data_IF_376140976015
#
_entry.id   IF_376140976015
#
_cell.length_a   1.000
_cell.length_b   1.000
_cell.length_c   1.000
_cell.angle_alpha   90.00
_cell.angle_beta   90.00
_cell.angle_gamma   90.00
#
_symmetry.space_group_name_H-M   'P 1'
#
loop_
_entity.id
_entity.type
_entity.pdbx_description
1 polymer ?
#
# COMPACT_ATOMS: atom_id res chain seq x y z
N UNK A 1 -0.45 24.80 -10.37
CA UNK A 1 0.72 25.19 -10.58
C UNK A 1 1.45 24.30 -9.48
N UNK A 2 2.49 23.71 -9.64
CA UNK A 2 3.40 23.03 -9.20
C UNK A 2 4.40 24.01 -8.88
N UNK A 3 5.44 24.24 -9.53
CA UNK A 3 6.48 25.30 -10.00
C UNK A 3 5.96 25.92 -11.52
N UNK A 4 7.04 26.85 -11.85
CA UNK A 4 6.76 27.24 -12.96
C UNK A 4 6.46 27.09 -14.08
N UNK A 5 7.52 25.84 -14.22
CA UNK A 5 7.56 24.89 -15.19
C UNK A 5 6.71 23.87 -15.47
N UNK A 6 6.39 23.12 -14.36
CA UNK A 6 5.90 21.79 -13.68
C UNK A 6 4.55 22.33 -13.42
N UNK A 7 3.29 21.67 -14.40
CA UNK A 7 2.02 22.11 -14.15
C UNK A 7 1.17 20.47 -13.81
N UNK A 8 0.62 20.67 -13.05
CA UNK A 8 -1.02 19.64 -12.92
C UNK A 8 -1.84 19.77 -14.31
N UNK A 9 -2.16 18.42 -14.79
CA UNK A 9 -2.75 18.40 -16.22
C UNK A 9 -3.61 17.20 -16.04
N UNK A 10 -3.43 16.58 -14.14
CA UNK A 10 -4.34 15.30 -14.41
C UNK A 10 -6.38 15.77 -14.42
N UNK A 11 -7.18 14.67 -13.70
CA UNK A 11 -8.31 14.31 -13.71
C UNK A 11 -8.57 13.99 -12.42
N UNK A 12 -9.90 14.55 -11.58
CA UNK A 12 -10.73 13.98 -10.48
C UNK A 12 -11.77 13.25 -10.96
N UNK A 13 -12.11 12.14 -10.45
CA UNK A 13 -13.41 11.10 -10.42
C UNK A 13 -14.54 11.75 -9.32
N UNK A 14 -15.32 11.85 -9.31
CA UNK A 14 -16.55 11.62 -8.37
C UNK A 14 -17.39 10.75 -8.34
N UNK A 15 -17.52 9.84 -9.75
CA UNK A 15 -18.53 8.94 -9.94
C UNK A 15 -18.38 7.96 -9.58
N UNK A 16 -16.69 7.27 -9.23
CA UNK A 16 -16.57 6.09 -9.08
C UNK A 16 -16.82 6.21 -7.55
N UNK A 17 -17.36 4.76 -7.09
CA UNK A 17 -17.92 4.28 -5.75
C UNK A 17 -16.67 3.31 -5.46
N UNK A 18 -16.19 1.87 -5.69
CA UNK A 18 -15.37 1.56 -6.17
C UNK A 18 -13.82 1.73 -6.77
N UNK A 19 -12.51 2.33 -5.86
CA UNK A 19 -11.36 1.92 -6.68
C UNK A 19 -10.88 0.34 -6.77
N UNK A 20 -10.18 -0.04 -7.81
CA UNK A 20 -10.35 -1.00 -8.32
C UNK A 20 -11.16 -2.31 -8.08
N UNK A 21 -12.23 -2.10 -7.71
CA UNK A 21 -13.63 -2.96 -7.59
C UNK A 21 -13.82 -3.42 -6.77
N UNK A 22 -13.17 -2.38 -5.21
CA UNK A 22 -12.79 -3.43 -4.17
C UNK A 22 -13.08 -2.10 -2.76
N UNK A 23 -12.10 -0.89 -2.94
CA UNK A 23 -12.10 -0.25 -2.42
C UNK A 23 -13.36 1.05 -2.11
N UNK A 24 -13.87 0.99 -0.92
CA UNK A 24 -15.11 2.08 -1.14
C UNK A 24 -14.35 3.99 -1.04
N UNK A 25 -14.72 4.25 -1.89
CA UNK A 25 -14.29 6.15 -2.43
C UNK A 25 -15.31 7.04 -2.13
N UNK A 26 -15.65 7.21 -1.08
CA UNK A 26 -16.90 8.14 -1.05
C UNK A 26 -16.55 9.74 -1.58
N UNK A 27 -15.40 10.00 -1.53
CA UNK A 27 -15.03 11.06 -2.00
C UNK A 27 -14.05 11.30 -3.41
N UNK A 28 -14.39 10.25 -4.14
CA UNK A 28 -14.16 10.01 -5.47
C UNK A 28 -12.62 9.82 -5.53
N UNK A 29 -12.31 9.85 -6.25
CA UNK A 29 -10.18 9.23 -6.94
C UNK A 29 -9.65 10.86 -7.63
N UNK A 30 -8.44 11.10 -7.63
CA UNK A 30 -7.76 12.05 -8.67
C UNK A 30 -6.61 10.79 -9.31
N UNK A 31 -6.78 11.12 -10.76
CA UNK A 31 -5.92 10.46 -12.02
C UNK A 31 -4.98 11.68 -12.22
N UNK A 32 -3.76 11.58 -11.81
CA UNK A 32 -2.41 12.50 -12.03
C UNK A 32 -1.67 12.29 -13.04
N UNK A 33 -1.75 13.38 -13.41
CA UNK A 33 -0.65 13.48 -14.72
C UNK A 33 0.12 14.66 -14.48
N UNK A 34 1.31 14.72 -15.37
CA UNK A 34 2.15 16.34 -15.03
C UNK A 34 2.62 16.63 -16.34
N UNK A 35 2.98 17.62 -16.78
CA UNK A 35 3.60 18.35 -18.01
C UNK A 35 5.07 19.32 -17.12
N UNK A 36 6.22 18.61 -17.71
CA UNK A 36 7.60 20.23 -17.49
C UNK A 36 7.35 20.27 -19.35
N UNK A 37 7.66 21.83 -19.05
CA UNK A 37 7.98 22.56 -20.22
C UNK A 37 9.10 22.99 -20.00
N UNK A 38 9.51 22.72 -21.02
CA UNK A 38 11.38 22.83 -20.83
C UNK A 38 11.67 23.22 -22.48
N UNK A 39 12.82 23.20 -23.25
CA UNK A 39 13.13 22.93 -24.59
C UNK A 39 12.30 22.41 -25.34
N UNK A 40 12.56 20.86 -24.23
CA UNK A 40 11.74 19.63 -24.82
C UNK A 40 10.28 19.41 -23.63
N UNK A 41 9.59 19.01 -24.02
CA UNK A 41 8.05 18.61 -22.98
C UNK A 41 8.44 17.77 -22.69
N UNK A 42 7.75 17.24 -21.62
CA UNK A 42 7.87 15.97 -21.06
C UNK A 42 6.50 15.40 -20.53
N UNK A 43 5.52 15.11 -20.60
CA UNK A 43 3.98 14.80 -20.29
C UNK A 43 4.46 13.34 -18.99
N UNK A 44 3.94 13.25 -17.66
CA UNK A 44 4.26 12.09 -16.81
C UNK A 44 2.88 11.32 -16.77
N UNK A 45 2.86 10.17 -17.34
CA UNK A 45 1.79 9.27 -17.36
C UNK A 45 0.43 9.77 -17.65
N UNK A 46 -0.62 9.12 -18.29
CA UNK A 46 -1.90 9.20 -18.87
C UNK A 46 -3.24 9.50 -17.49
N UNK A 47 -4.07 9.10 -17.47
CA UNK A 47 -5.31 9.17 -17.01
C UNK A 47 -6.30 8.25 -17.11
N UNK A 48 -7.05 7.76 -16.20
CA UNK A 48 -8.00 6.56 -16.70
C UNK A 48 -8.89 6.78 -17.92
N UNK A 49 -9.44 6.13 -18.60
CA UNK A 49 -9.82 5.92 -20.06
C UNK A 49 -11.32 6.76 -20.25
N UNK A 50 -12.19 6.87 -18.95
CA UNK A 50 -13.10 7.89 -19.19
C UNK A 50 -13.16 9.53 -19.41
N UNK A 51 -11.65 9.79 -18.91
CA UNK A 51 -11.52 11.17 -18.90
C UNK A 51 -10.41 11.42 -20.19
N UNK A 52 -10.43 10.69 -21.31
CA UNK A 52 -9.42 11.32 -22.30
C UNK A 52 -9.78 12.37 -23.15
N UNK A 53 -10.74 12.62 -22.89
CA UNK A 53 -11.08 14.02 -23.59
C UNK A 53 -10.66 15.19 -23.18
N UNK A 54 -11.25 14.92 -21.66
CA UNK A 54 -10.74 15.91 -20.82
C UNK A 54 -8.64 16.16 -20.16
N UNK A 55 -8.57 14.89 -20.45
CA UNK A 55 -7.14 15.07 -20.28
C UNK A 55 -6.32 15.14 -21.33
N UNK A 56 -6.52 15.54 -22.57
CA UNK A 56 -5.96 15.58 -23.91
C UNK A 56 -6.26 17.52 -23.78
N UNK A 57 -6.97 17.80 -23.58
CA UNK A 57 -7.56 19.05 -23.34
C UNK A 57 -6.87 19.41 -22.56
N UNK A 58 -6.40 19.10 -21.16
CA UNK A 58 -6.13 19.85 -20.11
C UNK A 58 -4.02 19.37 -20.70
N UNK A 59 -3.87 19.17 -21.58
CA UNK A 59 -1.92 18.97 -21.95
C UNK A 59 -2.35 20.42 -22.97
N UNK A 60 -3.52 20.47 -24.03
CA UNK A 60 -3.28 21.49 -25.14
C UNK A 60 -3.37 22.91 -24.41
N UNK A 61 -4.38 22.72 -23.07
CA UNK A 61 -4.17 24.19 -22.21
C UNK A 61 -3.07 24.46 -22.11
N UNK A 62 -2.43 23.44 -21.34
CA UNK A 62 -0.71 24.12 -20.59
C UNK A 62 0.05 24.20 -21.88
N UNK A 63 0.12 23.08 -22.90
CA UNK A 63 1.24 23.76 -24.42
C UNK A 63 1.25 24.85 -25.11
N UNK A 64 -0.24 25.03 -24.73
CA UNK A 64 -0.52 26.37 -25.89
C UNK A 64 -0.32 26.19 -27.53
N UNK A 65 0.60 26.40 -28.08
CA UNK A 65 1.15 25.97 -29.58
C UNK A 65 2.05 25.31 -29.83
N UNK A 66 2.75 24.67 -28.48
CA UNK A 66 4.08 23.28 -28.39
C UNK A 66 3.11 22.28 -28.56
N UNK A 67 4.27 21.21 -28.90
CA UNK A 67 4.00 19.70 -28.56
C UNK A 67 4.82 19.42 -27.91
N UNK A 68 4.51 18.29 -26.79
CA UNK A 68 4.98 17.26 -26.17
C UNK A 68 6.02 16.39 -27.38
N UNK A 69 7.24 15.88 -26.21
CA UNK A 69 8.26 15.36 -27.12
C UNK A 69 8.28 13.86 -26.61
N UNK A 70 7.98 13.69 -25.35
CA UNK A 70 7.63 12.74 -25.01
C UNK A 70 6.41 12.33 -23.88
N UNK A 71 6.28 10.82 -23.57
CA UNK A 71 5.03 10.87 -22.84
C UNK A 71 6.19 9.80 -21.80
N UNK A 72 6.65 9.65 -20.36
CA UNK A 72 6.97 9.20 -19.36
C UNK A 72 6.10 8.68 -18.82
N UNK A 73 5.81 6.99 -18.37
CA UNK A 73 5.02 6.19 -18.37
C UNK A 73 5.68 5.57 -17.24
N UNK A 74 5.53 6.01 -15.71
CA UNK A 74 5.97 5.44 -14.41
C UNK A 74 5.06 4.01 -14.72
N UNK A 75 3.90 3.85 -14.59
CA UNK A 75 2.87 2.74 -13.79
C UNK A 75 2.29 2.37 -15.56
N UNK A 76 1.91 0.74 -15.45
CA UNK A 76 1.20 0.38 -16.52
C UNK A 76 -0.34 -0.14 -16.25
N UNK A 77 -0.87 0.25 -14.93
CA UNK A 77 -1.86 -0.07 -14.53
C UNK A 77 -3.61 0.93 -15.28
N UNK A 78 -4.22 0.33 -16.20
CA UNK A 78 -4.83 1.19 -16.94
C UNK A 78 -6.07 2.37 -16.48
N UNK A 79 -5.69 3.23 -14.66
CA UNK A 79 -6.29 4.57 -14.37
C UNK A 79 -4.65 5.24 -14.78
N UNK A 80 -3.47 4.85 -15.58
CA UNK A 80 -2.56 5.87 -15.84
C UNK A 80 -2.33 5.37 -16.88
N UNK A 81 -2.64 4.10 -17.79
CA UNK A 81 -1.92 4.39 -18.96
C UNK A 81 -3.11 3.62 -20.05
N UNK A 82 -3.99 4.20 -20.04
CA UNK A 82 -5.23 3.84 -20.59
C UNK A 82 -5.51 4.52 -22.23
N UNK A 83 -4.78 5.71 -21.78
CA UNK A 83 -4.67 7.23 -22.63
C UNK A 83 -3.23 6.62 -23.03
N UNK A 84 -2.27 5.72 -23.50
CA UNK A 84 -1.44 6.24 -23.88
C UNK A 84 -1.75 5.81 -25.63
N UNK A 85 -2.08 5.08 -26.36
CA UNK A 85 -2.37 5.52 -27.55
C UNK A 85 -3.19 6.21 -28.07
N UNK A 86 -4.20 7.35 -27.59
CA UNK A 86 -4.88 8.19 -27.81
C UNK A 86 -3.87 9.71 -27.88
N UNK A 87 -3.01 9.32 -26.56
CA UNK A 87 -1.63 10.34 -26.53
C UNK A 87 -1.17 10.35 -28.12
N UNK A 88 -0.14 9.36 -28.44
CA UNK A 88 0.52 8.86 -29.70
C UNK A 88 -0.14 9.33 -30.61
N UNK A 89 -1.41 8.89 -30.87
CA UNK A 89 -2.59 9.06 -32.07
C UNK A 89 -2.68 10.94 -32.14
N UNK A 90 -2.32 11.72 -31.19
CA UNK A 90 -2.69 13.50 -30.90
C UNK A 90 -1.21 13.70 -30.96
N UNK A 91 -0.64 13.23 -30.85
CA UNK A 91 1.23 13.48 -30.85
C UNK A 91 2.17 12.73 -31.79
N UNK A 92 1.97 12.16 -32.93
CA UNK A 92 2.56 11.64 -33.55
C UNK A 92 4.29 11.69 -33.94
N UNK A 93 4.40 12.46 -33.45
CA UNK A 93 6.83 12.62 -33.59
C UNK A 93 6.47 12.54 -31.82
N UNK A 94 5.53 12.45 -30.76
CA UNK A 94 6.06 12.06 -29.74
C UNK A 94 6.53 10.75 -29.25
N UNK A 95 7.81 10.37 -28.86
CA UNK A 95 8.46 8.97 -28.34
C UNK A 95 7.57 8.61 -26.42
N UNK A 96 7.54 7.35 -26.56
CA UNK A 96 7.19 6.73 -25.01
C UNK A 96 8.59 6.39 -24.55
N UNK A 97 8.57 6.82 -23.37
CA UNK A 97 10.01 6.58 -22.47
C UNK A 97 9.21 5.21 -21.05
N UNK A 98 10.08 4.27 -21.15
CA UNK A 98 8.79 3.14 -19.89
C UNK A 98 10.84 2.31 -19.29
N UNK A 99 9.96 1.22 -18.68
CA UNK A 99 10.96 0.29 -18.39
C UNK A 99 10.64 -0.73 -19.59
N UNK A 100 11.78 -1.96 -19.28
CA UNK A 100 11.20 -2.84 -20.72
C UNK A 100 10.59 -3.79 -20.08
N UNK A 101 9.68 -4.17 -19.23
CA UNK A 101 8.63 -4.57 -18.56
C UNK A 101 7.06 -3.41 -18.97
N UNK A 102 7.50 -2.25 -18.75
CA UNK A 102 6.35 -1.63 -19.01
C UNK A 102 5.57 -1.80 -20.59
N UNK A 103 7.37 -1.81 -21.32
CA UNK A 103 6.55 -1.93 -22.98
C UNK A 103 6.17 -3.47 -23.37
N UNK A 104 6.84 -4.36 -22.77
CA UNK A 104 6.15 -5.94 -23.03
C UNK A 104 4.32 -5.76 -22.52
N UNK A 105 4.48 -5.33 -20.88
CA UNK A 105 2.49 -4.54 -20.91
C UNK A 105 1.89 -3.88 -21.80
N UNK A 106 2.44 -3.23 -22.38
CA UNK A 106 1.75 -2.18 -23.55
C UNK A 106 1.55 -2.96 -24.70
N UNK A 107 2.48 -4.24 -25.02
CA UNK A 107 2.44 -5.30 -26.12
C UNK A 107 0.90 -6.28 -25.79
N UNK A 108 0.91 -6.22 -24.15
CA UNK A 108 -0.30 -7.03 -24.30
C UNK A 108 -1.93 -6.24 -24.25
N UNK A 109 -1.83 -4.96 -23.37
CA UNK A 109 -2.88 -4.36 -23.27
C UNK A 109 -3.08 -3.31 -25.33
N UNK A 110 -2.17 -3.09 -25.52
CA UNK A 110 -2.41 -2.55 -26.91
C UNK A 110 -2.50 -2.98 -28.24
N UNK A 111 -1.45 -4.14 -28.37
CA UNK A 111 -0.88 -4.99 -29.40
C UNK A 111 0.12 -4.57 -30.04
N UNK A 112 0.73 -3.51 -29.22
CA UNK A 112 2.03 -3.09 -29.98
C UNK A 112 2.80 -2.24 -28.93
N UNK A 113 4.15 -2.64 -29.43
CA UNK A 113 5.09 -1.99 -27.97
C UNK A 113 5.61 -0.46 -28.65
N UNK A 114 5.11 -0.36 -29.40
CA UNK A 114 5.61 1.13 -29.80
C UNK A 114 7.00 1.37 -30.42
N UNK A 115 7.46 0.06 -30.80
CA UNK A 115 9.25 0.02 -31.39
C UNK A 115 9.61 1.14 -32.39
N UNK A 116 8.96 1.81 -32.68
CA UNK A 116 9.12 2.96 -33.85
C UNK A 116 9.63 4.02 -32.84
N UNK A 117 8.98 4.27 -31.75
CA UNK A 117 8.85 5.29 -31.16
C UNK A 117 9.58 5.15 -29.35
N UNK A 118 9.50 4.43 -29.07
CA UNK A 118 10.06 3.82 -27.60
C UNK A 118 11.17 3.99 -27.08
N UNK A 119 11.81 4.75 -26.05
CA UNK A 119 12.93 4.70 -25.45
C UNK A 119 12.61 3.66 -24.27
N UNK A 120 13.74 3.01 -23.91
CA UNK A 120 13.58 1.52 -22.58
C UNK A 120 14.69 2.40 -21.84
N UNK A 121 14.62 2.65 -20.73
CA UNK A 121 15.33 3.40 -19.52
C UNK A 121 15.64 1.85 -18.69
N UNK A 122 16.31 2.42 -17.66
CA UNK A 122 17.38 1.30 -17.00
C UNK A 122 17.71 1.75 -15.46
N UNK A 123 17.72 1.61 -14.61
CA UNK A 123 18.12 2.58 -12.96
C UNK A 123 19.32 3.38 -13.41
N UNK A 124 18.84 4.80 -12.82
CA UNK A 124 19.77 5.70 -13.12
C UNK A 124 20.12 6.11 -14.60
N UNK A 125 19.35 5.82 -15.29
CA UNK A 125 19.42 6.23 -16.85
C UNK A 125 18.82 7.77 -16.42
N UNK A 126 19.37 8.70 -17.62
CA UNK A 126 19.16 9.95 -17.20
C UNK A 126 18.57 11.05 -18.49
N UNK A 127 17.65 11.73 -18.66
CA UNK A 127 17.07 12.26 -19.66
C UNK A 127 17.17 14.27 -19.50
N UNK A 128 17.47 14.66 -20.51
CA UNK A 128 17.74 16.10 -20.53
C UNK A 128 16.86 16.49 -21.37
N UNK A 129 15.94 17.47 -20.60
CA UNK A 129 14.80 18.49 -21.64
C UNK A 129 15.09 19.65 -21.94
N UNK A 130 16.73 20.21 -21.59
CA UNK A 130 17.11 22.00 -21.69
C UNK A 130 17.78 22.28 -20.51
N UNK A 131 16.95 23.06 -19.38
CA UNK A 131 16.91 23.68 -18.19
C UNK A 131 17.00 22.06 -17.36
N UNK A 132 15.47 21.41 -17.21
CA UNK A 132 15.46 20.00 -16.24
C UNK A 132 16.60 18.76 -16.93
N UNK A 133 16.92 18.28 -16.07
CA UNK A 133 17.54 16.53 -15.63
C UNK A 133 16.59 15.80 -15.17
N UNK A 134 16.14 14.67 -15.76
CA UNK A 134 15.39 13.73 -15.09
C UNK A 134 16.31 12.72 -14.80
N UNK A 135 16.14 12.12 -13.98
CA UNK A 135 16.63 10.73 -13.17
C UNK A 135 15.58 10.00 -13.09
N UNK A 136 15.98 8.34 -13.95
CA UNK A 136 14.89 7.43 -13.72
C UNK A 136 15.74 6.44 -12.45
N UNK A 137 14.44 6.25 -11.60
CA UNK A 137 14.49 5.20 -10.42
C UNK A 137 13.58 3.93 -10.70
N UNK A 138 13.89 2.81 -11.06
CA UNK A 138 13.09 1.42 -10.72
C UNK A 138 12.39 1.13 -9.60
N UNK A 139 11.39 0.80 -9.11
CA UNK A 139 10.79 0.73 -8.14
C UNK A 139 9.77 -0.61 -8.32
N UNK A 140 10.58 -1.57 -8.68
CA UNK A 140 9.73 -2.58 -9.07
C UNK A 140 8.78 -3.32 -7.92
N UNK A 141 7.55 -3.73 -8.00
CA UNK A 141 6.62 -4.07 -6.65
C UNK A 141 6.10 -3.00 -5.82
N UNK A 142 6.18 -1.87 -6.09
CA UNK A 142 5.63 -0.76 -5.37
C UNK A 142 5.02 0.16 -6.72
N UNK A 143 3.83 -0.39 -7.02
CA UNK A 143 3.35 -1.83 -6.53
C UNK A 143 3.27 -2.82 -7.84
N UNK A 144 3.52 -2.32 -8.86
CA UNK A 144 3.74 -3.54 -10.17
C UNK A 144 5.41 -3.66 -10.91
N UNK A 145 5.70 -5.09 -11.14
CA UNK A 145 7.11 -5.37 -11.25
C UNK A 145 7.80 -4.34 -12.37
N UNK A 146 6.80 -3.51 -13.16
CA UNK A 146 7.35 -2.14 -14.54
C UNK A 146 7.70 -0.87 -13.85
N UNK A 147 7.20 -0.69 -12.71
CA UNK A 147 7.14 0.41 -12.05
C UNK A 147 8.27 0.70 -11.60
N UNK A 148 8.36 2.19 -12.35
CA UNK A 148 9.67 3.69 -12.32
C UNK A 148 9.21 5.03 -11.60
N UNK A 149 10.15 5.53 -10.89
CA UNK A 149 9.96 6.31 -10.56
C UNK A 149 10.95 7.95 -11.35
N UNK A 150 10.56 9.04 -11.11
CA UNK A 150 11.19 9.89 -12.06
C UNK A 150 11.78 11.23 -11.25
N UNK A 151 13.08 11.24 -10.84
CA UNK A 151 13.79 12.41 -10.15
C UNK A 151 14.20 13.95 -11.13
N UNK A 152 13.35 14.82 -10.81
CA UNK A 152 13.88 15.69 -11.29
C UNK A 152 14.76 17.13 -10.28
N UNK A 153 16.43 16.89 -10.82
CA UNK A 153 17.00 17.73 -10.11
C UNK A 153 16.66 19.39 -10.24
N UNK A 154 16.51 19.89 -10.94
CA UNK A 154 16.52 21.41 -11.05
C UNK A 154 15.33 21.34 -10.61
N UNK A 155 14.16 21.30 -10.37
CA UNK A 155 12.70 21.43 -9.09
C UNK A 155 13.20 20.51 -8.06
N UNK A 156 13.37 19.74 -7.72
CA UNK A 156 14.28 19.06 -6.51
C UNK A 156 12.44 18.00 -6.69
N UNK A 157 12.23 17.93 -7.57
CA UNK A 157 10.57 16.83 -7.55
C UNK A 157 10.72 15.38 -7.57
N UNK A 158 10.33 14.16 -6.84
CA UNK A 158 9.88 13.35 -7.33
C UNK A 158 9.11 12.75 -7.96
N UNK A 159 8.76 12.50 -9.04
CA UNK A 159 7.70 11.37 -9.32
C UNK A 159 7.53 10.30 -8.99
N UNK A 160 6.30 9.80 -8.28
CA UNK A 160 6.59 8.34 -7.06
C UNK A 160 5.30 7.43 -7.74
N UNK A 161 5.24 7.24 -8.79
CA UNK A 161 4.39 6.36 -9.52
C UNK A 161 3.11 6.35 -8.31
N UNK A 162 2.59 5.55 -7.86
CA UNK A 162 1.59 5.31 -7.07
C UNK A 162 2.10 5.52 -5.23
N UNK A 163 3.27 5.18 -5.16
CA UNK A 163 3.77 5.73 -3.80
C UNK A 163 3.79 7.20 -3.68
N UNK A 164 2.98 7.02 -2.08
CA UNK A 164 2.68 8.50 -1.61
C UNK A 164 1.28 9.21 -2.15
N UNK A 165 0.89 7.93 -2.99
CA UNK A 165 -0.25 8.32 -3.01
C UNK A 165 -1.53 8.30 -1.58
N UNK A 166 -2.72 8.82 -2.17
CA UNK A 166 -4.17 7.93 -1.24
C UNK A 166 -4.73 8.22 -2.22
N UNK A 167 -6.09 7.39 -1.55
CA UNK A 167 -7.79 7.65 -2.15
C UNK A 167 -7.81 9.24 -1.84
N UNK A 168 -9.28 9.51 -2.69
CA UNK A 168 -10.05 10.58 -2.50
C UNK A 168 -9.65 12.14 -4.11
N UNK A 169 -10.27 12.36 -4.49
CA UNK A 169 -9.77 13.45 -5.16
C UNK A 169 -9.90 14.79 -4.82
N UNK A 170 -8.70 15.75 -5.47
CA UNK A 170 -8.38 16.82 -5.22
C UNK A 170 -8.68 17.78 -4.49
N UNK A 171 -10.19 17.73 -4.93
CA UNK A 171 -10.88 19.35 -4.53
C UNK A 171 -12.21 18.65 -3.46
N UNK A 172 -11.53 17.87 -2.98
CA UNK A 172 -11.95 17.38 -1.02
C UNK A 172 -11.55 17.38 -0.49
N UNK A 173 -11.64 18.10 0.66
CA UNK A 173 -10.88 18.27 1.76
C UNK A 173 -10.60 17.27 2.74
N UNK A 174 -10.01 16.57 3.27
CA UNK A 174 -9.33 15.68 4.10
C UNK A 174 -7.92 15.36 4.38
N UNK A 175 -8.26 14.55 5.59
CA UNK A 175 -7.15 14.00 6.53
C UNK A 175 -5.88 13.45 5.14
N UNK A 176 -4.26 13.75 5.31
CA UNK A 176 -4.06 12.71 3.79
C UNK A 176 -3.46 11.54 4.36
N UNK A 177 -2.92 11.46 6.14
CA UNK A 177 -2.57 10.46 6.59
C UNK A 177 -3.31 9.40 6.59
N UNK A 178 -4.44 9.57 7.00
CA UNK A 178 -6.07 8.41 7.11
C UNK A 178 -5.95 7.82 5.24
N UNK A 179 -6.24 8.82 4.65
CA UNK A 179 -6.61 8.06 3.25
C UNK A 179 -5.56 7.51 2.80
N UNK A 180 -4.51 8.17 2.46
CA UNK A 180 -2.73 7.44 2.61
C UNK A 180 -2.30 6.20 3.33
N UNK A 181 -2.65 5.90 4.36
CA UNK A 181 -2.30 5.00 5.07
C UNK A 181 -3.63 3.53 4.64
N UNK A 182 -5.24 3.78 4.43
CA UNK A 182 -5.90 3.08 3.98
C UNK A 182 -5.39 2.58 2.19
N UNK A 183 -5.26 3.67 1.83
CA UNK A 183 -4.52 3.22 0.35
C UNK A 183 -2.54 2.09 0.29
N UNK A 184 -2.16 2.63 1.37
CA UNK A 184 -0.81 1.90 0.93
C UNK A 184 -0.83 0.86 1.60
N UNK A 185 -1.83 0.38 2.77
CA UNK A 185 -1.55 -0.85 3.14
C UNK A 185 -2.86 -1.70 2.37
N UNK A 186 -3.58 -1.41 1.14
CA UNK A 186 -4.31 -1.84 0.34
C UNK A 186 -4.30 -2.28 -0.52
N UNK A 187 -3.31 -1.49 -1.24
CA UNK A 187 -2.49 -1.45 -2.64
C UNK A 187 -0.89 -1.99 -2.62
N UNK A 188 0.09 -1.45 -1.66
CA UNK A 188 1.18 -1.38 -1.19
C UNK A 188 1.90 -2.14 -0.66
N UNK A 189 0.77 -2.09 0.78
CA UNK A 189 1.40 -3.28 1.56
C UNK A 189 2.07 -4.32 1.83
N UNK A 190 1.83 -5.04 1.35
CA UNK A 190 2.27 -6.68 0.57
C UNK A 190 3.70 -6.41 0.57
N UNK A 191 4.42 -5.09 -0.12
CA UNK A 191 5.61 -4.91 -0.31
C UNK A 191 6.26 -4.44 -0.07
N UNK A 192 6.52 -4.30 1.61
CA UNK A 192 7.33 -3.26 2.40
C UNK A 192 8.50 -3.00 1.52
N UNK A 193 9.42 -4.58 1.98
CA UNK A 193 10.85 -4.18 1.63
C UNK A 193 11.22 -4.15 0.27
N UNK A 194 10.56 -3.89 -0.61
CA UNK A 194 10.88 -3.61 -2.38
C UNK A 194 10.19 -2.14 -1.73
N UNK A 195 9.35 -1.44 -0.90
CA UNK A 195 9.84 -0.08 -0.63
C UNK A 195 10.57 0.79 0.29
N UNK A 196 11.01 -0.28 1.20
CA UNK A 196 12.79 -0.14 2.01
C UNK A 196 13.67 0.19 0.95
N UNK A 197 13.68 -0.73 -0.15
CA UNK A 197 14.69 -0.85 -1.23
C UNK A 197 14.77 0.83 -1.93
N UNK A 198 13.63 0.97 -2.55
CA UNK A 198 12.99 2.38 -2.58
C UNK A 198 13.72 3.64 -1.59
N UNK A 199 13.32 3.44 -0.82
CA UNK A 199 13.22 5.11 0.07
C UNK A 199 15.09 4.96 0.78
N UNK A 200 15.52 3.51 0.41
CA UNK A 200 17.12 3.61 0.63
C UNK A 200 17.20 4.30 -0.96
N UNK A 201 17.22 4.41 -2.00
CA UNK A 201 17.73 4.82 -3.48
C UNK A 201 17.57 6.17 -3.05
N UNK A 202 16.28 6.85 -2.71
CA UNK A 202 15.83 8.18 -2.98
C UNK A 202 16.72 9.26 -1.31
N UNK A 203 16.93 8.64 -0.37
CA UNK A 203 17.62 9.51 0.77
C UNK A 203 18.71 9.94 0.59
N UNK A 204 19.74 9.87 -0.42
CA UNK A 204 20.42 10.23 -1.43
C UNK A 204 19.91 12.05 -1.56
N UNK A 205 18.85 12.27 -2.35
CA UNK A 205 18.04 12.74 -3.34
C UNK A 205 17.75 13.93 -2.25
N UNK A 206 18.12 15.22 -3.10
CA UNK A 206 17.19 15.97 -1.97
C UNK A 206 15.95 17.10 -3.17
N UNK A 207 14.74 15.78 -2.24
CA UNK A 207 13.67 16.19 -2.17
C UNK A 207 12.73 17.39 -1.87
N UNK A 208 12.20 17.73 -2.49
CA UNK A 208 11.91 19.25 -1.86
C UNK A 208 9.66 18.66 -2.39
N UNK A 209 9.60 18.32 -3.48
CA UNK A 209 8.05 17.98 -3.28
C UNK A 209 7.97 16.68 -4.23
N UNK A 210 6.72 15.76 -3.83
CA UNK A 210 6.61 14.60 -4.43
C UNK A 210 5.04 15.01 -5.22
N UNK A 211 5.02 14.30 -6.17
CA UNK A 211 4.22 14.09 -6.96
C UNK A 211 3.62 12.84 -7.02
N UNK A 212 2.66 12.31 -6.94
CA UNK A 212 1.91 10.49 -6.64
C UNK A 212 1.35 11.07 -7.91
N UNK A 213 1.00 9.48 -8.35
CA UNK A 213 0.31 9.37 -9.46
C UNK A 213 -1.42 9.45 -8.62
N UNK A 214 -2.02 9.51 -7.28
CA UNK A 214 -3.13 9.99 -6.72
C UNK A 214 -3.22 10.66 -5.48
N UNK A 215 -3.82 11.55 -5.20
CA UNK A 215 -3.87 12.98 -4.64
C UNK A 215 -2.90 13.89 -4.44
N UNK A 216 -2.48 14.92 -3.41
CA UNK A 216 -2.04 15.96 -3.96
C UNK A 216 -0.61 15.84 -4.04
N UNK A 217 0.38 17.44 -5.23
CA UNK A 217 1.61 17.20 -4.83
C UNK A 217 1.93 17.29 -3.46
N UNK A 218 2.93 16.67 -2.80
CA UNK A 218 3.11 16.61 -1.34
C UNK A 218 4.43 17.89 -1.36
N UNK A 219 4.60 19.25 -0.89
CA UNK A 219 5.58 19.96 -0.79
C UNK A 219 6.07 20.18 0.49
N UNK A 220 5.32 20.65 1.41
CA UNK A 220 6.15 20.70 2.52
C UNK A 220 6.33 20.03 3.51
N UNK A 221 6.88 19.59 4.49
CA UNK A 221 7.41 18.78 5.62
C UNK A 221 7.48 17.16 4.64
N UNK A 222 8.42 16.98 3.47
CA UNK A 222 8.30 16.04 2.59
C UNK A 222 9.44 15.12 3.56
N UNK A 223 9.86 15.51 5.02
CA UNK A 223 10.89 13.92 5.47
C UNK A 223 9.22 13.38 6.62
N UNK A 224 8.19 14.07 6.43
CA UNK A 224 7.28 13.61 7.53
C UNK A 224 6.75 12.09 6.82
N UNK A 225 6.69 12.52 5.58
CA UNK A 225 5.63 11.37 4.54
C UNK A 225 6.66 10.33 4.28
N UNK A 226 7.70 10.98 4.59
CA UNK A 226 8.95 9.70 4.07
C UNK A 226 9.37 8.99 5.17
N UNK A 227 9.07 9.66 6.41
CA UNK A 227 9.19 8.71 7.53
C UNK A 227 7.60 7.69 7.93
N UNK A 228 6.55 8.57 7.47
CA UNK A 228 5.47 7.54 7.36
C UNK A 228 5.60 6.25 6.45
N UNK A 229 5.95 6.18 5.39
CA UNK A 229 6.41 5.26 4.17
C UNK A 229 7.70 4.09 5.23
N UNK A 230 8.34 4.79 5.70
CA UNK A 230 9.38 3.45 6.33
C UNK A 230 8.81 3.14 7.37
N UNK A 231 8.16 3.90 8.48
CA UNK A 231 7.60 3.14 9.21
C UNK A 231 6.56 1.91 8.92
N UNK A 232 5.66 2.29 7.93
CA UNK A 232 4.18 1.31 7.47
C UNK A 232 5.45 0.25 6.41
N UNK A 233 6.33 0.39 5.62
CA UNK A 233 6.76 -0.62 4.81
C UNK A 233 7.82 -1.02 5.93
N UNK A 234 8.26 -1.03 7.19
CA UNK A 234 9.07 -1.78 7.80
C UNK A 234 8.36 -2.47 8.99
N UNK A 235 6.77 -2.55 8.84
CA UNK A 235 5.77 -2.54 9.92
C UNK A 235 5.85 -2.44 10.67
N UNK A 236 6.43 -1.34 11.64
CA UNK A 236 6.43 -0.52 12.29
C UNK A 236 4.83 -0.03 13.08
N UNK A 237 4.97 0.56 14.62
CA UNK A 237 3.89 0.65 14.93
C UNK A 237 3.69 1.93 14.64
N UNK A 238 2.87 3.09 14.30
CA UNK A 238 2.80 4.05 14.24
C UNK A 238 2.00 5.17 15.25
N UNK A 239 1.40 4.67 15.80
CA UNK A 239 0.53 4.74 17.01
C UNK A 239 0.33 4.08 18.13
N UNK A 240 0.29 4.62 19.42
CA UNK A 240 0.05 3.52 20.52
C UNK A 240 -1.54 3.39 20.70
N UNK A 241 -2.21 2.15 21.11
CA UNK A 241 -3.74 2.10 21.03
C UNK A 241 -3.53 0.79 20.61
N UNK A 242 -5.24 0.52 21.00
CA UNK A 242 -5.15 -1.20 20.76
C UNK A 242 -6.62 -0.97 19.88
N UNK A 243 -6.54 -1.72 18.59
CA UNK A 243 -7.78 -2.07 17.71
C UNK A 243 -8.71 -3.56 18.34
N UNK A 244 -9.63 -3.17 18.09
CA UNK A 244 -10.59 -4.40 18.97
C UNK A 244 -11.69 -4.56 17.52
N UNK A 245 -11.04 -5.71 16.66
CA UNK A 245 -11.99 -6.08 15.41
C UNK A 245 -12.85 -7.25 15.82
N UNK A 246 -14.57 -7.31 15.29
CA UNK A 246 -15.27 -8.22 16.37
C UNK A 246 -16.38 -8.20 15.20
N UNK A 247 -16.96 -9.35 15.18
CA UNK A 247 -18.34 -9.74 14.87
C UNK A 247 -19.17 -10.01 15.66
N UNK A 248 -20.69 -9.99 15.70
CA UNK A 248 -21.63 -9.99 16.81
C UNK A 248 -22.76 -10.42 16.35
N UNK A 249 -23.83 -11.60 16.19
CA UNK A 249 -24.93 -11.39 15.16
C UNK A 249 -25.64 -11.29 16.22
N UNK A 250 -25.97 -11.44 17.63
CA UNK A 250 -27.03 -11.22 18.37
C UNK A 250 -26.48 -10.36 19.69
N UNK A 251 -25.12 -9.53 19.68
CA UNK A 251 -24.87 -8.39 20.56
C UNK A 251 -23.95 -9.25 21.67
N UNK A 252 -24.14 -10.40 22.18
CA UNK A 252 -23.47 -10.62 23.09
C UNK A 252 -21.98 -10.56 22.89
N UNK A 253 -21.11 -11.01 21.85
CA UNK A 253 -19.92 -10.68 21.54
C UNK A 253 -19.41 -9.34 21.62
N UNK A 254 -20.52 -8.21 21.09
CA UNK A 254 -20.24 -6.88 21.09
C UNK A 254 -20.56 -6.68 22.63
N UNK A 255 -21.61 -7.07 23.30
CA UNK A 255 -21.08 -6.68 24.94
C UNK A 255 -19.94 -6.92 25.56
N UNK A 256 -18.87 -8.17 25.26
CA UNK A 256 -17.86 -8.17 25.72
C UNK A 256 -16.81 -7.27 25.07
N UNK A 257 -16.85 -7.11 24.01
CA UNK A 257 -15.68 -6.14 23.44
C UNK A 257 -16.12 -4.55 24.17
N UNK A 258 -17.20 -4.28 24.31
CA UNK A 258 -17.73 -3.28 25.43
C UNK A 258 -17.06 -2.83 26.12
N UNK A 259 -16.90 -3.89 27.29
CA UNK A 259 -16.37 -3.92 28.55
C UNK A 259 -14.98 -3.59 28.55
N UNK A 260 -14.52 -4.67 27.07
CA UNK A 260 -12.98 -4.80 27.15
C UNK A 260 -12.74 -3.19 26.61
N UNK A 261 -13.40 -2.85 25.97
CA UNK A 261 -12.62 -0.98 25.48
C UNK A 261 -12.98 -0.14 26.73
N UNK A 262 -14.10 -0.07 27.87
CA UNK A 262 -14.21 0.21 28.65
C UNK A 262 -13.43 0.16 29.63
N UNK A 263 -12.87 -1.29 29.78
CA UNK A 263 -12.12 -1.85 31.08
C UNK A 263 -10.20 -1.29 30.45
N UNK A 264 -10.11 -1.35 29.11
CA UNK A 264 -8.79 -0.37 28.53
C UNK A 264 -8.63 1.01 28.76
N UNK A 265 -10.09 1.93 28.77
CA UNK A 265 -10.07 2.94 28.93
C UNK A 265 -9.69 3.64 30.30
N UNK A 266 -9.99 2.41 31.33
CA UNK A 266 -9.90 2.63 32.98
C UNK A 266 -8.44 2.76 33.22
N UNK A 267 -7.61 1.80 32.48
CA UNK A 267 -6.15 1.30 32.47
C UNK A 267 -5.66 2.51 32.01
N UNK A 268 -6.28 3.87 31.25
CA UNK A 268 -5.40 4.68 30.33
C UNK A 268 -4.39 4.12 29.07
N UNK A 269 -5.50 2.99 28.53
CA UNK A 269 -4.96 2.96 27.28
C UNK A 269 -5.06 4.45 26.22
N UNK A 270 -4.45 4.68 25.54
CA UNK A 270 -4.12 6.25 24.74
C UNK A 270 -5.17 5.91 23.88
N UNK A 271 -5.61 5.33 23.13
CA UNK A 271 -6.71 4.96 22.06
C UNK A 271 -6.96 3.43 21.98
N UNK A 272 -8.71 3.57 22.26
CA UNK A 272 -9.06 2.29 21.54
C UNK A 272 -9.93 2.23 20.03
N UNK A 273 -10.32 1.92 19.57
CA UNK A 273 -10.98 1.37 18.04
C UNK A 273 -11.86 0.53 17.82
N UNK A 274 -12.77 0.36 18.15
CA UNK A 274 -13.73 -0.95 17.87
C UNK A 274 -14.53 -0.54 16.53
N UNK A 275 -14.42 -1.98 15.84
CA UNK A 275 -14.38 -1.89 14.43
C UNK A 275 -15.25 -3.40 14.21
N UNK A 276 -16.70 -2.82 13.89
CA UNK A 276 -17.65 -4.44 13.62
C UNK A 276 -17.58 -4.22 12.30
N UNK A 277 -16.65 -5.67 11.78
CA UNK A 277 -16.47 -5.75 10.59
C UNK A 277 -17.99 -6.15 9.67
N UNK A 278 -18.62 -6.67 10.17
CA UNK A 278 -20.04 -6.96 9.48
C UNK A 278 -20.62 -5.24 9.01
N UNK A 279 -20.25 -4.27 9.49
CA UNK A 279 -20.63 -3.09 9.26
C UNK A 279 -20.10 -1.68 8.48
N UNK A 280 -18.81 -2.36 8.80
CA UNK A 280 -17.86 -1.08 8.96
C UNK A 280 -16.70 -1.88 7.06
N UNK A 281 -16.25 -0.46 6.50
CA UNK A 281 -15.31 -0.51 5.49
C UNK A 281 -14.18 -1.98 6.08
N UNK A 282 -13.53 -3.15 5.44
CA UNK A 282 -12.81 -3.63 5.75
C UNK A 282 -11.47 -3.28 5.59
N UNK A 283 -11.01 -2.08 4.93
CA UNK A 283 -10.03 -1.45 4.46
C UNK A 283 -9.71 -0.72 5.55
N UNK A 284 -10.56 -0.04 5.90
CA UNK A 284 -9.99 0.73 7.32
C UNK A 284 -10.13 0.01 8.75
N UNK A 285 -10.78 -0.93 8.97
CA UNK A 285 -10.28 -2.03 9.72
C UNK A 285 -9.05 -2.47 9.66
N UNK A 286 -8.37 -2.72 8.26
CA UNK A 286 -7.14 -3.20 8.19
C UNK A 286 -5.96 -2.01 8.41
N UNK A 287 -6.32 -1.38 7.65
CA UNK A 287 -5.23 0.05 7.94
C UNK A 287 -5.34 0.39 9.25
N UNK A 288 -6.22 0.57 10.25
CA UNK A 288 -6.28 0.61 11.80
C UNK A 288 -5.18 -0.92 12.35
N UNK A 289 -5.64 -1.66 12.04
CA UNK A 289 -4.75 -2.76 12.64
C UNK A 289 -2.89 -3.34 12.45
N UNK A 290 -2.89 -2.22 11.57
CA UNK A 290 -1.30 -2.15 11.16
C UNK A 290 -1.12 -0.66 11.88
N UNK A 291 -1.59 0.17 11.65
CA UNK A 291 -1.60 1.68 12.50
C UNK A 291 -1.18 1.13 13.87
N UNK A 292 -2.47 0.31 14.82
CA UNK A 292 -1.68 0.03 16.32
C UNK A 292 -0.85 -0.88 16.61
N UNK A 293 -0.31 -0.85 17.61
CA UNK A 293 0.68 -1.91 18.09
C UNK A 293 0.06 -3.18 18.85
N UNK A 294 -1.46 -3.48 19.24
CA UNK A 294 -1.53 -4.43 19.68
C UNK A 294 -3.19 -4.68 18.91
N UNK A 295 -3.80 -5.78 17.98
CA UNK A 295 -4.99 -6.20 17.67
C UNK A 295 -5.43 -7.21 18.71
N UNK A 296 -7.36 -6.76 19.04
CA UNK A 296 -7.64 -8.08 19.47
C UNK A 296 -9.07 -8.39 18.54
N UNK A 297 -9.32 -9.89 18.59
CA UNK A 297 -10.23 -10.07 17.62
C UNK A 297 -11.19 -10.72 18.00
N UNK A 298 -12.39 -10.78 17.79
CA UNK A 298 -13.60 -11.26 18.73
C UNK A 298 -14.80 -11.43 17.77
N UNK A 299 -15.16 -12.84 17.67
CA UNK A 299 -15.86 -13.31 17.27
C UNK A 299 -16.96 -14.78 17.59
N UNK A 300 -17.58 -15.22 16.96
CA UNK A 300 -18.64 -16.53 17.49
C UNK A 300 -17.76 -17.54 16.42
N UNK A 301 -18.34 -18.87 17.07
CA UNK A 301 -18.17 -19.94 16.28
C UNK A 301 -19.41 -19.85 15.47
N UNK A 302 -19.46 -19.75 14.31
CA UNK A 302 -20.17 -20.31 13.12
C UNK A 302 -20.28 -21.39 12.08
N UNK A 303 -21.09 -22.69 11.99
CA UNK A 303 -20.79 -23.40 10.90
C UNK A 303 -19.15 -24.42 11.22
N UNK A 304 -19.37 -24.44 12.53
CA UNK A 304 -17.99 -25.29 12.85
C UNK A 304 -16.78 -24.55 12.51
N UNK A 305 -16.52 -23.38 11.95
CA UNK A 305 -15.57 -21.81 11.97
C UNK A 305 -15.40 -21.06 12.23
N UNK A 306 -15.35 -19.87 11.93
CA UNK A 306 -15.82 -18.62 12.58
C UNK A 306 -16.76 -17.69 11.62
N UNK A 307 -16.91 -16.70 11.99
CA UNK A 307 -17.62 -16.07 11.26
C UNK A 307 -17.23 -15.49 9.73
N UNK A 308 -17.94 -15.23 8.44
CA UNK A 308 -17.07 -14.69 7.50
C UNK A 308 -16.40 -13.61 7.43
N UNK A 309 -17.16 -12.37 8.46
CA UNK A 309 -16.47 -11.05 7.92
C UNK A 309 -15.10 -11.44 8.76
N UNK A 310 -14.98 -12.37 9.73
CA UNK A 310 -13.83 -12.03 10.57
C UNK A 310 -13.12 -12.86 9.85
N UNK A 311 -13.51 -14.15 9.16
CA UNK A 311 -12.67 -14.61 8.16
C UNK A 311 -11.77 -13.91 7.29
N UNK A 312 -12.80 -13.28 6.34
CA UNK A 312 -11.72 -11.94 5.37
C UNK A 312 -11.52 -11.32 6.17
N UNK A 313 -11.27 -10.49 7.18
CA UNK A 313 -10.42 -9.48 7.72
C UNK A 313 -9.41 -10.28 7.98
N UNK A 314 -9.01 -11.49 8.27
CA UNK A 314 -8.12 -12.09 8.72
C UNK A 314 -7.26 -12.26 7.70
N UNK A 315 -7.83 -12.89 6.22
CA UNK A 315 -7.14 -13.19 5.10
C UNK A 315 -6.13 -11.71 4.52
N UNK A 316 -7.22 -10.72 4.79
CA UNK A 316 -6.36 -9.54 4.06
C UNK A 316 -4.96 -9.10 4.94
N UNK A 317 -5.23 -9.28 6.34
CA UNK A 317 -3.73 -8.93 7.31
C UNK A 317 -3.15 -9.68 6.92
N UNK A 318 -3.08 -11.35 6.50
CA UNK A 318 -1.87 -11.91 6.20
C UNK A 318 -1.65 -11.92 4.48
N UNK A 319 -2.24 -11.60 3.83
CA UNK A 319 -1.89 -11.30 2.50
C UNK A 319 -1.37 -10.22 2.22
N UNK A 320 -1.20 -9.13 3.19
CA UNK A 320 -0.37 -7.64 3.26
C UNK A 320 0.89 -7.87 4.72
N UNK A 321 1.18 -9.23 4.83
CA UNK A 321 2.35 -9.46 5.46
C UNK A 321 2.24 -8.71 7.13
N UNK A 322 0.81 -8.90 7.55
CA UNK A 322 0.58 -8.83 8.56
C UNK A 322 1.94 -9.33 10.04
N UNK A 323 2.37 -8.19 10.82
CA UNK A 323 3.45 -8.88 11.87
C UNK A 323 3.68 -7.78 12.59
N UNK A 324 4.76 -7.89 13.38
CA UNK A 324 5.19 -7.38 14.65
C UNK A 324 4.57 -6.45 15.80
N UNK A 325 3.23 -7.31 15.83
CA UNK A 325 1.70 -7.18 16.86
C UNK A 325 1.20 -8.36 17.85
N UNK A 326 1.01 -7.46 19.08
CA UNK A 326 0.39 -8.04 19.82
C UNK A 326 -1.01 -8.83 19.82
N UNK A 327 -1.47 -9.75 19.99
CA UNK A 327 -2.97 -10.26 19.62
C UNK A 327 -4.26 -10.88 20.45
N UNK A 328 -4.60 -10.29 21.43
CA UNK A 328 -5.74 -10.76 21.84
C UNK A 328 -6.98 -11.53 21.33
N UNK A 329 -7.45 -12.37 21.96
CA UNK A 329 -8.37 -13.64 21.08
C UNK A 329 -9.53 -13.72 22.43
N UNK A 330 -10.79 -13.29 21.73
CA UNK A 330 -12.26 -13.70 22.29
C UNK A 330 -13.10 -14.51 21.40
N UNK A 331 -13.20 -15.51 21.97
CA UNK A 331 -14.53 -16.30 21.24
C UNK A 331 -15.44 -16.82 21.84
N UNK A 332 -16.38 -16.32 21.33
CA UNK A 332 -17.92 -17.00 22.18
C UNK A 332 -18.75 -18.35 21.12
N UNK A 333 -19.53 -19.29 22.01
CA UNK A 333 -20.10 -20.22 21.06
C UNK A 333 -20.85 -20.83 22.12
N UNK A 334 -21.82 -21.03 22.19
CA UNK A 334 -22.80 -21.65 22.98
C UNK A 334 -22.80 -23.33 23.92
N UNK A 335 -22.53 -24.26 22.51
CA UNK A 335 -21.57 -25.46 22.98
C UNK A 335 -20.20 -25.86 22.93
N UNK A 336 -19.75 -25.91 22.08
CA UNK A 336 -18.59 -25.70 21.35
C UNK A 336 -17.91 -25.00 20.44
N UNK A 337 -16.82 -23.60 21.67
CA UNK A 337 -16.86 -22.52 21.15
C UNK A 337 -14.80 -23.63 20.57
N UNK A 338 -15.02 -22.60 19.55
CA UNK A 338 -13.50 -23.16 18.27
C UNK A 338 -12.77 -21.75 17.93
N UNK A 339 -13.52 -20.60 17.73
CA UNK A 339 -13.37 -19.66 16.93
C UNK A 339 -11.82 -19.09 17.62
N UNK A 340 -11.44 -18.71 18.79
CA UNK A 340 -9.90 -18.64 19.00
C UNK A 340 -8.74 -19.27 18.53
N UNK A 341 -9.10 -21.06 18.67
CA UNK A 341 -8.12 -22.15 18.01
C UNK A 341 -7.77 -21.06 16.35
N UNK A 342 -9.03 -21.19 15.48
CA UNK A 342 -9.09 -20.92 14.29
C UNK A 342 -8.29 -19.76 13.42
N UNK A 343 -8.64 -18.73 14.33
CA UNK A 343 -8.03 -16.88 14.39
C UNK A 343 -6.90 -17.55 14.52
N UNK A 344 -6.25 -17.77 15.88
CA UNK A 344 -4.94 -18.31 15.94
C UNK A 344 -3.73 -19.26 14.60
N UNK A 345 -4.67 -20.30 14.32
CA UNK A 345 -4.17 -20.84 13.16
C UNK A 345 -4.06 -20.55 11.69
N UNK A 346 -4.96 -19.21 11.35
CA UNK A 346 -5.17 -18.23 10.50
C UNK A 346 -3.97 -17.00 10.13
N UNK A 347 -3.74 -17.08 11.20
CA UNK A 347 -2.41 -15.98 11.46
C UNK A 347 -1.32 -16.50 11.45
N UNK A 348 -0.94 -18.18 11.71
CA UNK A 348 0.06 -19.18 12.10
C UNK A 348 1.62 -18.38 11.02
N UNK A 349 1.21 -17.96 9.65
CA UNK A 349 2.04 -17.81 8.74
C UNK A 349 2.50 -16.06 9.13
N UNK A 350 1.55 -15.65 10.06
CA UNK A 350 1.83 -14.08 9.58
C UNK A 350 3.30 -14.22 11.26
N UNK A 351 4.38 -13.12 11.07
CA UNK A 351 5.58 -12.90 11.32
C UNK A 351 4.94 -12.65 12.94
N UNK A 352 6.17 -12.60 13.78
CA UNK A 352 6.27 -11.80 14.96
C UNK A 352 5.12 -11.39 15.67
N UNK A 353 4.16 -12.21 15.92
CA UNK A 353 2.69 -11.96 16.37
C UNK A 353 2.95 -12.34 17.80
N UNK A 354 3.03 -12.00 18.75
CA UNK A 354 2.94 -12.50 20.33
C UNK A 354 1.26 -12.33 20.65
N UNK A 355 0.61 -13.44 20.85
CA UNK A 355 -0.58 -13.83 21.59
C UNK A 355 -0.82 -13.69 23.28
N UNK A 356 -1.29 -12.81 23.50
CA UNK A 356 -1.92 -12.47 25.13
C UNK A 356 -1.95 -14.03 25.44
N UNK A 357 -1.55 -14.56 26.84
CA UNK A 357 -1.80 -15.32 27.60
C UNK A 357 -3.03 -15.89 27.88
N UNK A 358 -3.68 -14.89 27.64
CA UNK A 358 -5.67 -14.85 28.34
C UNK A 358 -6.51 -14.99 26.69
N UNK A 359 -7.18 -15.99 26.51
CA UNK A 359 -8.14 -16.06 25.71
C UNK A 359 -9.41 -15.68 26.48
N UNK A 360 -10.31 -15.11 26.05
CA UNK A 360 -11.38 -14.65 26.78
C UNK A 360 -12.41 -15.62 25.76
N UNK A 361 -13.30 -16.51 26.72
CA UNK A 361 -14.25 -17.65 26.48
C UNK A 361 -15.81 -17.34 27.23
N UNK A 362 -16.21 -17.27 26.01
CA UNK A 362 -17.53 -16.66 26.55
C UNK A 362 -18.79 -17.89 25.90
N UNK A 363 -19.72 -18.58 26.88
CA UNK A 363 -20.33 -19.44 26.55
C UNK A 363 -22.37 -18.65 26.31
N UNK A 364 -22.40 -17.87 25.41
CA UNK A 364 -23.49 -17.26 24.90
C UNK A 364 -23.66 -16.27 25.51
N UNK A 365 -23.08 -15.52 26.69
CA UNK A 365 -23.20 -14.74 27.31
C UNK A 365 -22.22 -14.21 28.29
N UNK A 366 -22.15 -12.92 29.05
CA UNK A 366 -20.97 -12.90 30.01
C UNK A 366 -21.40 -13.26 31.12
N UNK A 367 -20.60 -13.75 31.47
CA UNK A 367 -20.75 -14.05 33.32
C UNK A 367 -19.54 -13.73 33.55
N UNK A 368 -19.75 -14.42 35.30
CA UNK A 368 -18.51 -13.97 36.17
C UNK A 368 -16.87 -14.22 35.73
N UNK A 369 -16.77 -15.61 35.00
CA UNK A 369 -15.41 -15.79 34.85
C UNK A 369 -15.02 -15.24 33.48
N UNK A 370 -16.27 -15.29 32.43
CA UNK A 370 -15.63 -14.25 31.22
C UNK A 370 -15.32 -12.98 31.29
N UNK A 371 -16.13 -12.49 32.25
CA UNK A 371 -15.53 -10.60 33.02
C UNK A 371 -14.70 -11.07 33.16
N UNK A 372 -13.98 -11.77 34.51
CA UNK A 372 -12.74 -11.74 35.03
C UNK A 372 -11.80 -11.88 33.68
N UNK A 373 -12.17 -13.30 33.17
CA UNK A 373 -10.83 -12.87 31.67
C UNK A 373 -10.99 -11.55 30.83
N UNK A 374 -11.72 -11.01 30.41
CA UNK A 374 -12.03 -9.43 30.56
C UNK A 374 -11.01 -9.19 30.80
N UNK A 375 -11.20 -8.73 32.20
CA UNK A 375 -10.26 -7.79 33.11
C UNK A 375 -8.86 -8.21 33.03
N UNK A 376 -8.67 -9.56 33.08
CA UNK A 376 -6.77 -9.77 32.88
C UNK A 376 -6.69 -9.69 31.45
N UNK A 377 -7.22 -9.56 30.24
CA UNK A 377 -7.00 -9.45 28.88
C UNK A 377 -6.37 -8.13 28.60
N UNK A 378 -7.48 -7.15 29.21
CA UNK A 378 -7.23 -5.61 29.72
C UNK A 378 -5.68 -5.25 30.57
N UNK A 379 -5.61 -6.03 31.53
CA UNK A 379 -4.60 -5.83 32.20
C UNK A 379 -2.97 -6.41 31.16
N UNK A 380 -3.17 -7.61 30.53
CA UNK A 380 -1.93 -8.15 29.49
C UNK A 380 -1.61 -6.86 28.50
N UNK A 381 -2.91 -6.29 27.84
CA UNK A 381 -3.00 -5.47 26.78
C UNK A 381 -2.21 -3.84 27.34
N UNK A 382 -2.48 -4.00 28.55
CA UNK A 382 -1.71 -2.55 29.19
C UNK A 382 -0.74 -1.95 29.54
N UNK A 383 -0.43 -3.56 30.37
CA UNK A 383 0.67 -3.83 30.74
C UNK A 383 2.10 -4.44 30.39
N UNK A 384 2.56 -4.48 29.19
CA UNK A 384 3.43 -4.87 28.38
C UNK A 384 4.62 -3.55 27.91
N UNK A 385 4.84 -2.63 28.99
CA UNK A 385 6.11 -2.14 28.57
C UNK A 385 7.22 -2.81 29.03
N UNK A 386 7.77 -3.38 28.52
CA UNK A 386 8.94 -4.10 28.69
C UNK A 386 8.96 -5.12 27.89
N UNK A 387 9.98 -5.43 26.62
CA UNK A 387 11.03 -6.19 26.44
C UNK A 387 11.42 -6.59 24.55
N UNK A 388 11.81 -5.40 24.31
CA UNK A 388 12.41 -5.12 22.88
C UNK A 388 13.65 -6.20 23.21
N UNK A 389 13.56 -7.61 22.94
CA UNK A 389 15.02 -8.63 22.97
C UNK A 389 15.44 -8.55 21.59
N UNK A 390 16.87 -8.00 22.05
CA UNK A 390 17.77 -8.14 21.14
C UNK A 390 17.76 -9.29 20.30
N UNK A 391 17.99 -9.76 19.47
CA UNK A 391 18.30 -11.39 18.92
C UNK A 391 19.23 -11.45 17.87
N UNK A 392 20.09 -11.29 18.42
CA UNK A 392 21.63 -11.56 17.43
C UNK A 392 21.53 -12.59 17.04
N UNK A 393 21.07 -12.62 15.69
CA UNK A 393 21.29 -13.89 14.63
C UNK A 393 22.76 -14.37 14.30
N UNK A 394 23.12 -15.13 14.64
CA UNK A 394 24.31 -15.42 14.06
C UNK A 394 24.40 -15.60 12.25
N UNK A 395 25.08 -14.81 11.71
CA UNK A 395 24.72 -15.10 10.06
C UNK A 395 25.72 -16.38 9.78
N UNK A 396 24.71 -17.45 9.25
CA UNK A 396 25.56 -18.15 8.47
C UNK A 396 25.41 -18.16 6.89
N UNK A 397 26.45 -18.02 6.12
CA UNK A 397 26.56 -17.31 4.75
C UNK A 397 25.86 -18.59 4.15
N UNK A 398 24.08 -17.81 4.02
CA UNK A 398 23.38 -18.83 3.21
C UNK A 398 23.67 -17.99 1.17
N UNK A 399 23.32 -18.81 0.38
CA UNK A 399 23.21 -18.36 -1.12
C UNK A 399 22.18 -17.38 -1.43
N UNK A 400 22.25 -16.67 -1.90
CA UNK A 400 21.59 -15.13 -2.12
C UNK A 400 20.91 -15.47 -3.54
N UNK A 401 19.68 -15.73 -4.09
CA UNK A 401 19.33 -15.56 -5.38
C UNK A 401 18.42 -14.32 -5.38
N UNK A 402 18.35 -13.40 -6.70
CA UNK A 402 17.52 -12.49 -7.04
C UNK A 402 16.63 -12.46 -8.18
N UNK A 403 15.32 -12.21 -7.85
CA UNK A 403 14.17 -12.27 -9.69
C UNK A 403 14.59 -11.15 -9.97
N UNK A 404 15.20 -11.89 -10.92
CA UNK A 404 15.11 -10.52 -12.39
C UNK A 404 14.22 -9.74 -12.75
N UNK A 405 12.73 -10.15 -12.22
CA UNK A 405 11.90 -9.53 -12.27
C UNK A 405 11.25 -8.28 -11.40
N UNK A 406 11.28 -8.89 -10.06
CA UNK A 406 10.80 -8.12 -8.97
C UNK A 406 12.04 -7.72 -8.24
N UNK A 407 13.04 -8.02 -7.96
CA UNK A 407 13.80 -7.94 -6.95
C UNK A 407 13.78 -8.96 -5.74
N UNK A 408 13.18 -9.78 -5.35
CA UNK A 408 12.79 -10.80 -4.79
C UNK A 408 13.87 -11.41 -4.50
N UNK A 409 14.77 -11.46 -3.02
CA UNK A 409 15.38 -12.11 -2.70
C UNK A 409 15.53 -13.64 -1.94
N UNK A 410 15.85 -14.53 -2.21
CA UNK A 410 15.39 -15.82 -1.57
C UNK A 410 16.72 -16.48 -1.33
N UNK A 411 16.95 -16.67 0.30
CA UNK A 411 17.90 -17.63 0.47
C UNK A 411 18.34 -18.80 0.45
N UNK A 412 19.21 -19.08 0.05
CA UNK A 412 19.59 -21.00 0.65
C UNK A 412 19.47 -21.83 -1.05
N UNK A 413 19.42 -22.96 -0.74
CA UNK A 413 19.14 -23.50 -2.74
C UNK A 413 18.06 -22.81 -3.06
N UNK A 414 18.32 -22.79 -4.29
CA UNK A 414 16.92 -22.22 -4.96
C UNK A 414 16.31 -23.66 -6.06
N UNK A 415 14.99 -24.08 -5.04
CA UNK A 415 14.47 -25.64 -6.40
C UNK A 415 14.35 -25.32 -7.62
N UNK A 416 14.01 -27.02 -8.19
CA UNK A 416 13.57 -26.57 -9.99
C UNK A 416 12.12 -26.18 -10.36
N UNK A 417 11.36 -26.35 -9.25
CA UNK A 417 9.75 -25.84 -9.09
C UNK A 417 9.85 -24.59 -8.40
N UNK A 418 10.48 -23.89 -8.37
CA UNK A 418 10.34 -22.30 -7.46
C UNK A 418 9.34 -21.55 -7.81
N UNK A 419 8.86 -20.78 -7.53
CA UNK A 419 8.00 -19.82 -8.13
C UNK A 419 8.14 -18.15 -7.31
N UNK A 420 8.70 -17.30 -7.96
CA UNK A 420 8.69 -16.26 -6.91
C UNK A 420 7.11 -16.00 -6.27
N UNK A 421 7.11 -15.77 -5.22
CA UNK A 421 6.03 -15.62 -4.21
C UNK A 421 5.41 -14.03 -4.45
N UNK A 422 6.41 -13.38 -4.73
CA UNK A 422 5.91 -12.15 -5.35
C UNK A 422 5.37 -11.68 -6.51
N UNK A 423 6.07 -12.42 -7.83
CA UNK A 423 5.53 -11.79 -9.15
C UNK A 423 5.63 -13.25 -10.15
N UNK A 424 5.79 -14.43 -9.22
CA UNK A 424 5.03 -15.68 -9.56
C UNK A 424 6.08 -16.50 -10.99
N UNK A 425 7.17 -15.79 -11.25
CA UNK A 425 8.17 -16.80 -12.17
C UNK A 425 8.95 -17.90 -11.80
N UNK A 426 9.28 -18.46 -12.94
CA UNK A 426 10.01 -19.75 -12.59
C UNK A 426 11.62 -19.32 -12.00
N UNK A 427 12.47 -20.26 -11.70
CA UNK A 427 13.71 -20.00 -10.94
C UNK A 427 15.05 -19.68 -12.36
N UNK A 428 14.55 -20.06 -13.58
CA UNK A 428 15.29 -19.26 -14.51
C UNK A 428 15.28 -18.32 -14.54
N UNK A 429 14.49 -17.12 -14.21
CA UNK A 429 14.25 -15.75 -14.43
C UNK A 429 15.18 -15.20 -12.76
N UNK A 430 15.53 -15.90 -11.72
CA UNK A 430 16.99 -15.84 -10.91
C UNK A 430 18.25 -15.88 -11.32
N UNK A 431 19.05 -15.00 -10.66
CA UNK A 431 20.22 -14.66 -10.53
C UNK A 431 21.37 -14.95 -9.22
N UNK A 432 22.18 -15.62 -9.04
CA UNK A 432 22.77 -15.75 -7.76
C UNK A 432 23.47 -14.69 -7.38
N UNK A 433 22.87 -13.75 -6.51
CA UNK A 433 23.59 -12.48 -5.91
C UNK A 433 25.05 -12.68 -5.60
N UNK A 434 26.17 -12.39 -5.83
CA UNK A 434 27.57 -12.40 -5.26
C UNK A 434 28.02 -11.98 -4.00
#
# INVERSE_FOLDING_TARGET
>A
MITNDLKYIGVNDHEIDLFEGQFVVPDGMSYNSYVILDEKIAVMDSVERKFTEEWLNNIENALGERTPDYLIVHHMEPDHSANIRNFLQKYPEAKVIASANAFRMMQNFFGTDFSDRRIVIKDGDKLNLGKHELTFLTAPMVHWPEVIMTYDACDKVLFSADAFGKFGALDVEDEWECEARRYYFGIIGKYGPQVQAVLKKIAALNIQSICPLHGPALKENVDHYIGLYDTWSSYGVESEGVVIAYTSIYGHTKAAVELLAQKLEEKGCPKVVLTDLARSDWAEAVEDAFRYGKLVLATTTYNADIFPDMKHFIQHLAERNFQNRTVGLIENGSWAPKAAGIMKEMLSECKNLTFTDTTVKILSALNEESIAQVEALAQELCGQEEAAVETQAEEKKTKKYICTVCGYEHEGELPADYECPLCGVGPDLFELAE
#
